data_IF_508682857930
#
_entry.id   IF_508682857930
#
_cell.length_a   1.000
_cell.length_b   1.000
_cell.length_c   1.000
_cell.angle_alpha   90.00
_cell.angle_beta   90.00
_cell.angle_gamma   90.00
#
_symmetry.space_group_name_H-M   'P 1'
#
loop_
_entity.id
_entity.type
_entity.pdbx_description
1 polymer ?
#
# COMPACT_ATOMS: atom_id res chain seq x y z
N UNK A 1 20.69 -5.23 -5.18
CA UNK A 1 19.42 -5.28 -4.69
C UNK A 1 19.23 -7.09 -4.77
N UNK A 2 19.54 -7.81 -3.82
CA UNK A 2 19.53 -9.46 -3.93
C UNK A 2 18.69 -9.89 -2.67
N UNK A 3 18.22 -9.19 -1.71
CA UNK A 3 17.91 -9.86 -0.12
C UNK A 3 16.22 -9.22 -0.85
N UNK A 4 15.56 -10.26 -0.62
CA UNK A 4 13.58 -10.33 -1.25
C UNK A 4 13.05 -10.02 0.71
N UNK A 5 12.48 -8.54 -0.15
CA UNK A 5 11.45 -7.94 1.14
C UNK A 5 11.04 -9.05 2.24
N UNK A 6 11.87 -8.44 3.44
CA UNK A 6 11.31 -9.67 4.88
C UNK A 6 9.66 -9.49 4.46
N UNK A 7 9.03 -11.02 5.47
CA UNK A 7 7.68 -10.96 5.27
C UNK A 7 6.95 -10.20 6.20
N UNK A 8 7.68 -9.68 7.58
CA UNK A 8 6.83 -8.59 8.20
C UNK A 8 6.86 -7.48 7.56
N UNK A 9 7.95 -6.99 7.01
CA UNK A 9 7.38 -5.56 5.95
C UNK A 9 5.88 -6.09 4.82
N UNK A 10 6.47 -6.90 4.20
CA UNK A 10 5.06 -7.05 3.05
C UNK A 10 3.52 -7.42 4.01
N UNK A 11 3.56 -7.68 5.25
CA UNK A 11 2.54 -7.35 6.45
C UNK A 11 2.07 -6.10 6.16
N UNK A 12 3.37 -5.13 6.73
CA UNK A 12 2.67 -3.87 7.29
C UNK A 12 2.43 -3.14 5.93
N UNK A 13 3.45 -3.37 4.58
CA UNK A 13 2.78 -2.69 3.60
C UNK A 13 1.22 -2.93 3.10
N UNK A 14 0.75 -4.12 3.48
CA UNK A 14 -0.50 -4.51 3.00
C UNK A 14 -1.15 -4.13 3.99
N UNK A 15 -1.21 -3.77 5.29
CA UNK A 15 -1.64 -3.70 5.76
C UNK A 15 -1.89 -1.98 6.28
N UNK A 16 -0.97 -1.09 5.86
CA UNK A 16 -0.70 0.31 5.62
C UNK A 16 -1.56 0.45 4.10
N UNK A 17 -1.53 -0.19 3.39
CA UNK A 17 -2.06 0.16 2.22
C UNK A 17 -3.78 -0.21 2.30
N UNK A 18 -4.33 -1.06 2.89
CA UNK A 18 -5.71 -1.23 3.15
C UNK A 18 -6.27 0.04 3.93
N UNK A 19 -5.14 0.35 5.10
CA UNK A 19 -5.88 1.67 5.69
C UNK A 19 -5.90 3.12 5.16
N UNK A 20 -5.06 2.81 3.61
CA UNK A 20 -5.26 4.24 2.87
C UNK A 20 -6.06 3.83 2.24
N UNK A 21 -6.79 3.09 1.53
CA UNK A 21 -7.46 2.90 0.93
C UNK A 21 -9.19 2.79 1.54
N UNK A 22 -9.36 2.46 2.54
CA UNK A 22 -10.45 2.89 3.87
C UNK A 22 -10.75 4.16 3.89
N UNK A 23 -9.59 4.70 3.96
CA UNK A 23 -9.12 6.20 4.10
C UNK A 23 -9.80 6.78 3.33
N UNK A 24 -9.58 6.48 1.64
CA UNK A 24 -10.17 7.42 0.70
C UNK A 24 -11.30 7.03 0.23
N UNK A 25 -12.04 5.42 0.56
CA UNK A 25 -13.13 5.42 0.35
C UNK A 25 -14.08 6.56 0.92
N UNK A 26 -13.76 6.45 2.67
CA UNK A 26 -13.98 7.15 3.96
C UNK A 26 -14.08 9.30 3.27
N UNK A 27 -13.44 9.14 2.39
CA UNK A 27 -13.93 10.68 2.01
C UNK A 27 -13.99 10.53 0.25
N UNK A 28 -14.99 9.79 0.47
CA UNK A 28 -16.04 9.88 -1.31
C UNK A 28 -14.63 9.29 -2.39
N UNK A 29 -13.19 9.20 -1.78
CA UNK A 29 -12.53 8.52 -3.34
C UNK A 29 -12.02 7.19 -3.11
N UNK A 30 -13.33 6.65 -3.65
CA UNK A 30 -13.31 5.20 -3.61
C UNK A 30 -13.05 4.32 -4.99
N UNK A 31 -12.32 5.08 -5.54
CA UNK A 31 -11.66 4.32 -7.44
C UNK A 31 -10.40 4.74 -7.06
N UNK A 32 -9.74 3.62 -7.31
CA UNK A 32 -8.31 3.33 -7.63
C UNK A 32 -8.47 2.82 -8.81
N UNK A 33 -7.51 3.44 -9.92
CA UNK A 33 -7.31 3.20 -11.40
C UNK A 33 -5.65 2.32 -10.89
N UNK A 34 -5.42 1.16 -11.33
CA UNK A 34 -4.47 0.34 -11.77
C UNK A 34 -3.43 0.58 -10.39
N UNK A 35 -4.07 -0.06 -9.14
CA UNK A 35 -3.37 -0.17 -8.06
C UNK A 35 -2.29 -1.65 -8.27
N UNK A 36 -1.28 -1.43 -8.57
CA UNK A 36 -0.09 -2.02 -8.51
C UNK A 36 1.38 -1.70 -7.61
N UNK A 37 2.51 -2.62 -7.60
CA UNK A 37 3.40 -2.06 -6.52
C UNK A 37 4.31 -0.61 -7.05
N UNK A 38 4.65 -0.40 -7.92
CA UNK A 38 4.85 0.63 -8.74
C UNK A 38 4.08 2.31 -8.25
N UNK A 39 3.15 1.68 -7.42
CA UNK A 39 1.93 2.96 -6.38
C UNK A 39 1.90 3.17 -5.01
N UNK A 40 2.67 1.98 -4.51
CA UNK A 40 3.44 1.79 -3.33
C UNK A 40 4.63 2.41 -3.58
N UNK A 41 4.91 3.42 -2.38
CA UNK A 41 5.94 4.61 -2.08
C UNK A 41 6.13 4.21 -0.47
N UNK A 42 8.00 4.70 -0.42
CA UNK A 42 8.21 4.32 0.94
C UNK A 42 8.35 5.53 1.49
N UNK A 43 8.02 6.03 2.54
CA UNK A 43 8.70 7.67 3.24
C UNK A 43 10.04 7.34 3.76
N UNK A 44 10.53 8.58 4.36
CA UNK A 44 11.64 8.17 5.02
C UNK A 44 11.75 7.86 6.31
#
# INVERSE_FOLDING_TARGET
ETQPMQWTMRLRVALHLAQALEYCGSKGRALYHDLNPYRVLFDE
#
